data_IF_827501796531
#
_entry.id   IF_827501796531
#
_cell.length_a   1.000
_cell.length_b   1.000
_cell.length_c   1.000
_cell.angle_alpha   90.00
_cell.angle_beta   90.00
_cell.angle_gamma   90.00
#
_symmetry.space_group_name_H-M   'P 1'
#
loop_
_entity.id
_entity.type
_entity.pdbx_description
1 polymer ?
#
# COMPACT_ATOMS: atom_id res chain seq x y z
N UNK A 1 -20.68 -9.72 -17.11
CA UNK A 1 -20.89 -8.95 -16.24
C UNK A 1 -22.07 -8.47 -15.45
N UNK A 2 -22.75 -8.57 -14.82
CA UNK A 2 -23.75 -7.89 -14.51
C UNK A 2 -23.56 -6.33 -14.12
N UNK A 3 -24.56 -5.21 -15.12
CA UNK A 3 -24.31 -3.94 -14.47
C UNK A 3 -25.03 -3.74 -13.41
N UNK A 4 -23.95 -3.26 -12.48
CA UNK A 4 -24.59 -2.74 -11.21
C UNK A 4 -25.15 -1.48 -10.90
N UNK A 5 -26.01 -1.16 -10.54
CA UNK A 5 -26.84 0.00 -10.74
C UNK A 5 -26.09 1.03 -9.32
N UNK A 6 -26.03 2.35 -9.96
CA UNK A 6 -25.18 2.95 -9.33
C UNK A 6 -26.58 3.72 -8.60
N UNK A 7 -26.66 3.54 -6.73
CA UNK A 7 -27.14 4.63 -6.36
C UNK A 7 -26.78 5.65 -6.51
N UNK A 8 -26.88 6.95 -7.22
CA UNK A 8 -26.16 7.86 -7.59
C UNK A 8 -25.53 9.01 -5.92
N UNK A 9 -26.97 9.18 -5.29
CA UNK A 9 -26.79 9.58 -4.45
C UNK A 9 -26.32 9.54 -3.20
N UNK A 10 -26.92 8.04 -2.60
CA UNK A 10 -25.35 7.16 -1.64
C UNK A 10 -23.93 7.51 -2.15
N UNK A 11 -23.38 6.84 -3.10
CA UNK A 11 -22.23 7.38 -3.65
C UNK A 11 -21.90 8.78 -3.54
N UNK A 12 -22.36 9.62 -4.06
CA UNK A 12 -22.30 10.88 -2.98
C UNK A 12 -21.92 11.63 -1.84
N UNK A 13 -23.10 11.21 -1.02
CA UNK A 13 -22.81 11.21 0.46
C UNK A 13 -21.46 10.33 1.01
N UNK A 14 -21.10 9.01 0.75
CA UNK A 14 -20.11 8.37 1.03
C UNK A 14 -18.47 8.83 0.54
N UNK A 15 -18.55 9.73 -0.66
CA UNK A 15 -17.91 10.43 -1.01
C UNK A 15 -17.76 11.36 -0.30
N UNK A 16 -18.67 12.29 -0.09
CA UNK A 16 -18.31 13.32 0.83
C UNK A 16 -17.58 12.91 2.26
N UNK A 17 -18.16 11.50 2.73
CA UNK A 17 -18.01 11.30 4.18
C UNK A 17 -16.47 10.73 4.33
N UNK A 18 -16.06 10.69 3.02
CA UNK A 18 -14.16 10.26 3.26
C UNK A 18 -13.83 11.43 3.41
N UNK A 19 -14.36 12.47 2.08
CA UNK A 19 -13.73 13.46 2.12
C UNK A 19 -13.18 14.43 3.51
N UNK A 20 -14.38 14.41 3.93
CA UNK A 20 -14.67 15.40 5.60
C UNK A 20 -13.58 14.57 6.98
N UNK A 21 -13.81 13.09 6.56
CA UNK A 21 -13.04 12.59 7.67
C UNK A 21 -11.78 12.45 7.31
N UNK A 22 -10.92 11.75 6.04
CA UNK A 22 -9.51 12.40 5.52
C UNK A 22 -9.47 13.60 6.17
N UNK A 23 -10.34 14.84 6.01
CA UNK A 23 -9.60 15.98 6.01
C UNK A 23 -9.54 16.38 7.38
N UNK A 24 -10.22 16.03 8.23
CA UNK A 24 -10.72 16.19 9.97
C UNK A 24 -8.88 15.15 10.29
N UNK A 25 -8.84 14.07 10.22
CA UNK A 25 -7.33 13.31 10.00
C UNK A 25 -6.24 14.21 9.89
N UNK A 26 -6.34 14.89 8.32
CA UNK A 26 -5.24 15.54 8.31
C UNK A 26 -4.91 16.63 8.77
N UNK A 27 -5.56 17.27 9.68
CA UNK A 27 -5.13 18.40 10.21
C UNK A 27 -5.04 18.34 11.86
N UNK A 28 -5.79 16.48 11.86
CA UNK A 28 -5.32 16.31 13.79
C UNK A 28 -6.19 16.59 14.57
N UNK A 29 -7.61 16.83 13.78
CA UNK A 29 -8.68 17.15 14.52
C UNK A 29 -9.43 15.84 15.92
N UNK A 30 -9.04 14.56 15.35
CA UNK A 30 -9.37 13.73 15.97
C UNK A 30 -8.68 13.73 17.22
N UNK A 31 -7.13 13.67 16.98
CA UNK A 31 -6.26 14.04 18.35
C UNK A 31 -6.39 15.08 19.04
N UNK A 32 -6.52 16.14 18.95
CA UNK A 32 -6.70 17.30 19.66
C UNK A 32 -8.45 16.86 20.46
N UNK A 33 -9.28 16.55 19.74
CA UNK A 33 -10.17 15.94 20.61
C UNK A 33 -10.38 14.88 21.69
N UNK A 34 -9.22 14.28 21.78
CA UNK A 34 -9.23 13.16 22.94
C UNK A 34 -9.22 13.92 24.16
N UNK A 35 -9.27 14.89 24.26
CA UNK A 35 -10.04 15.69 26.02
C UNK A 35 -11.24 16.76 25.39
N UNK A 36 -11.35 16.98 26.20
CA UNK A 36 -12.75 18.08 26.29
C UNK A 36 -11.79 19.65 25.68
N UNK A 37 -12.16 20.24 24.02
CA UNK A 37 -12.46 21.42 23.91
C UNK A 37 -12.88 22.25 23.46
N UNK A 38 -13.28 23.42 23.25
CA UNK A 38 -14.42 24.51 23.15
C UNK A 38 -13.29 24.96 22.05
N UNK A 39 -14.32 25.94 20.93
CA UNK A 39 -14.07 26.23 19.57
C UNK A 39 -12.83 27.07 19.41
N UNK A 40 -12.50 28.25 20.65
CA UNK A 40 -11.94 29.20 20.41
C UNK A 40 -10.02 28.46 20.77
N UNK A 41 -10.38 27.16 21.38
CA UNK A 41 -8.89 26.29 22.09
C UNK A 41 -8.66 25.17 20.54
N UNK A 42 -9.54 25.25 20.07
CA UNK A 42 -9.41 24.37 18.87
C UNK A 42 -8.58 25.04 17.75
N UNK A 43 -9.43 26.23 17.13
CA UNK A 43 -8.91 27.49 16.31
C UNK A 43 -7.66 27.72 16.21
N UNK A 44 -6.83 27.94 17.89
CA UNK A 44 -5.34 28.55 18.22
C UNK A 44 -4.56 27.10 17.88
N UNK A 45 -5.26 26.22 18.47
CA UNK A 45 -4.22 24.69 18.04
C UNK A 45 -3.83 24.42 16.90
N UNK A 46 -5.40 23.90 15.90
CA UNK A 46 -5.18 23.70 14.57
C UNK A 46 -4.70 24.67 13.60
N UNK A 47 -4.67 26.27 13.99
CA UNK A 47 -4.53 27.22 13.04
C UNK A 47 -5.17 27.14 12.21
N UNK A 48 -7.13 26.81 12.44
CA UNK A 48 -8.18 26.84 11.98
C UNK A 48 -8.77 27.88 11.46
N UNK A 49 -9.66 28.51 10.60
CA UNK A 49 -10.56 29.40 10.79
C UNK A 49 -12.44 28.57 11.36
N UNK A 50 -12.40 29.74 12.30
CA UNK A 50 -13.34 29.12 13.36
C UNK A 50 -14.54 29.01 12.81
N UNK A 51 -15.16 29.54 11.68
CA UNK A 51 -16.03 29.72 11.23
C UNK A 51 -16.33 28.03 10.74
N UNK A 52 -15.21 27.75 9.61
CA UNK A 52 -14.86 26.45 9.49
C UNK A 52 -14.70 25.34 10.08
N UNK A 53 -14.51 25.57 11.24
CA UNK A 53 -14.03 24.52 12.64
C UNK A 53 -15.45 24.31 13.17
N UNK A 54 -16.32 25.26 13.12
CA UNK A 54 -17.55 24.73 13.96
C UNK A 54 -18.61 24.01 13.00
N UNK A 55 -18.58 24.31 11.75
CA UNK A 55 -19.33 23.68 10.92
C UNK A 55 -18.93 22.05 10.83
N UNK A 56 -17.53 21.78 10.92
CA UNK A 56 -16.74 20.51 10.50
C UNK A 56 -17.40 19.83 11.92
N UNK A 57 -17.64 20.54 12.82
CA UNK A 57 -17.51 20.02 13.85
C UNK A 57 -18.91 19.64 14.46
N UNK A 58 -19.70 20.48 14.31
CA UNK A 58 -21.49 20.07 14.23
C UNK A 58 -21.86 18.91 13.05
N UNK A 59 -21.36 18.50 11.93
CA UNK A 59 -21.47 17.53 10.86
C UNK A 59 -20.84 16.34 11.44
N UNK A 60 -19.68 16.26 11.81
CA UNK A 60 -18.76 15.36 12.88
C UNK A 60 -20.44 14.35 14.01
N UNK A 61 -20.07 15.81 14.79
CA UNK A 61 -21.36 15.42 16.10
C UNK A 61 -22.39 15.05 15.43
N UNK A 62 -22.86 15.29 14.26
CA UNK A 62 -24.33 14.83 14.03
C UNK A 62 -24.40 13.09 13.06
N UNK A 63 -22.97 12.60 12.72
CA UNK A 63 -22.58 12.13 12.40
C UNK A 63 -22.21 10.88 13.24
N UNK A 64 -22.06 11.28 14.80
CA UNK A 64 -21.93 10.49 15.81
C UNK A 64 -20.27 10.57 16.26
N UNK A 65 -19.45 10.68 15.35
CA UNK A 65 -18.27 10.88 15.33
C UNK A 65 -17.58 11.74 16.94
N UNK A 66 -18.50 12.90 16.96
CA UNK A 66 -18.46 14.02 18.24
C UNK A 66 -19.09 13.73 19.54
N UNK A 67 -18.87 14.12 20.02
CA UNK A 67 -19.73 14.06 21.63
C UNK A 67 -19.59 15.94 21.70
N UNK A 68 -21.02 16.79 22.49
CA UNK A 68 -20.73 17.98 22.34
C UNK A 68 -21.05 17.88 24.31
N UNK A 69 -20.96 18.74 25.17
CA UNK A 69 -20.94 18.76 26.45
C UNK A 69 -20.76 20.10 26.74
N UNK A 70 -22.30 21.04 26.32
CA UNK A 70 -22.37 22.58 26.62
C UNK A 70 -21.32 23.09 25.28
N UNK A 71 -20.17 23.64 25.62
CA UNK A 71 -19.93 24.23 24.85
C UNK A 71 -18.41 24.17 23.89
N UNK A 72 -17.94 22.70 24.67
CA UNK A 72 -17.13 21.68 24.16
C UNK A 72 -17.35 20.34 23.23
N UNK A 73 -16.35 20.02 22.65
CA UNK A 73 -16.30 18.77 22.03
C UNK A 73 -15.32 17.98 22.60
N UNK A 74 -15.65 16.21 21.80
CA UNK A 74 -14.69 15.32 22.75
C UNK A 74 -15.24 14.62 21.23
N UNK A 75 -14.23 13.47 21.35
CA UNK A 75 -13.72 12.28 20.29
C UNK A 75 -15.21 11.56 21.01
N UNK A 76 -16.53 10.88 20.79
CA UNK A 76 -17.22 9.82 20.79
C UNK A 76 -16.44 8.73 21.12
N UNK A 77 -16.62 8.06 22.30
CA UNK A 77 -16.27 6.63 22.73
C UNK A 77 -16.10 6.06 21.70
N UNK A 78 -16.92 5.52 20.61
CA UNK A 78 -17.36 4.42 19.64
C UNK A 78 -16.51 4.98 18.25
N UNK A 79 -16.18 5.95 18.42
CA UNK A 79 -15.23 6.93 16.81
C UNK A 79 -13.74 6.22 17.42
N UNK A 80 -13.04 6.32 18.70
CA UNK A 80 -12.11 6.16 19.04
C UNK A 80 -11.23 5.32 18.71
N UNK A 81 -11.82 4.20 18.73
CA UNK A 81 -11.18 3.09 17.61
C UNK A 81 -10.55 3.31 16.42
N UNK A 82 -11.62 4.42 15.47
CA UNK A 82 -11.36 4.29 14.06
C UNK A 82 -10.06 5.43 13.82
N UNK A 83 -9.75 6.11 15.10
CA UNK A 83 -9.19 7.77 14.90
C UNK A 83 -8.39 8.13 15.35
N UNK A 84 -8.09 7.37 16.55
CA UNK A 84 -6.92 7.14 17.64
C UNK A 84 -6.11 6.17 17.66
N UNK A 85 -4.54 6.74 17.01
CA UNK A 85 -3.75 5.62 16.98
C UNK A 85 -3.26 4.47 17.45
N UNK A 86 -4.16 4.10 18.56
CA UNK A 86 -4.25 2.92 19.44
C UNK A 86 -4.78 2.02 19.30
N UNK A 87 -6.19 2.37 18.58
CA UNK A 87 -7.75 1.91 18.21
C UNK A 87 -7.24 0.69 17.30
N UNK A 88 -7.89 -0.67 17.64
CA UNK A 88 -7.85 -1.85 16.81
C UNK A 88 -8.56 -1.64 15.65
N UNK A 89 -9.22 -0.66 15.20
CA UNK A 89 -9.63 -0.28 13.43
C UNK A 89 -9.03 1.43 13.20
N UNK A 90 -8.47 1.44 13.36
CA UNK A 90 -7.28 2.56 13.26
C UNK A 90 -7.54 3.16 11.51
N UNK A 91 -8.39 4.43 11.09
CA UNK A 91 -8.24 4.27 10.15
C UNK A 91 -6.91 5.43 10.16
N UNK A 92 -6.67 6.10 10.38
CA UNK A 92 -5.12 7.07 10.11
C UNK A 92 -4.35 7.06 9.33
N UNK A 93 -4.09 5.81 9.04
CA UNK A 93 -2.99 5.19 8.28
C UNK A 93 -3.87 5.44 6.79
N UNK A 94 -5.45 4.92 6.65
CA UNK A 94 -5.56 4.89 5.40
C UNK A 94 -6.39 6.24 4.93
N UNK A 95 -6.86 6.45 5.73
CA UNK A 95 -7.90 7.70 5.17
C UNK A 95 -7.80 8.84 4.34
N UNK A 96 -6.16 9.47 4.76
CA UNK A 96 -5.38 10.43 3.95
C UNK A 96 -4.75 10.01 2.77
N UNK A 97 -4.49 8.83 2.65
CA UNK A 97 -3.98 8.38 1.48
C UNK A 97 -5.56 8.03 0.14
N UNK A 98 -6.05 7.55 1.13
CA UNK A 98 -7.52 7.75 0.60
C UNK A 98 -7.96 9.13 -0.05
N UNK A 99 -7.75 9.74 0.72
CA UNK A 99 -8.11 11.38 -0.03
C UNK A 99 -7.07 11.79 -1.05
N UNK A 100 -6.16 11.45 -0.92
CA UNK A 100 -5.32 11.77 -1.93
C UNK A 100 -4.89 10.62 -3.65
N UNK A 101 -6.10 9.47 -3.62
CA UNK A 101 -6.27 8.99 -4.46
C UNK A 101 -7.44 9.47 -4.95
N UNK A 102 -8.68 9.96 -4.21
CA UNK A 102 -9.77 11.23 -4.84
C UNK A 102 -9.20 12.27 -5.43
N UNK A 103 -8.33 12.72 -5.06
CA UNK A 103 -7.92 13.97 -5.58
C UNK A 103 -6.83 13.86 -7.21
N UNK A 104 -6.28 12.69 -7.01
CA UNK A 104 -5.79 12.39 -8.40
C UNK A 104 -6.66 11.57 -9.34
N UNK A 105 -7.99 11.17 -9.20
CA UNK A 105 -8.64 10.45 -10.00
C UNK A 105 -9.55 11.86 -10.50
N UNK A 106 -9.44 12.96 -9.82
CA UNK A 106 -10.21 14.54 -10.20
C UNK A 106 -9.62 14.25 -11.66
N UNK A 107 -8.56 14.17 -11.52
CA UNK A 107 -7.39 14.30 -13.19
C UNK A 107 -7.51 13.83 -14.14
N UNK A 108 -8.59 12.43 -14.20
CA UNK A 108 -8.55 11.77 -15.27
C UNK A 108 -9.51 12.25 -16.64
N UNK A 109 -10.23 13.42 -16.37
CA UNK A 109 -10.36 13.80 -17.99
C UNK A 109 -9.31 14.15 -18.60
N UNK A 110 -8.41 14.88 -17.57
CA UNK A 110 -7.17 15.68 -18.37
C UNK A 110 -6.24 14.38 -19.00
N UNK A 111 -6.11 13.57 -18.06
CA UNK A 111 -5.00 12.39 -18.11
C UNK A 111 -5.77 11.14 -19.45
N UNK A 112 -6.90 11.11 -19.60
CA UNK A 112 -7.38 10.25 -20.50
C UNK A 112 -7.34 11.30 -22.31
N UNK A 113 -7.20 12.38 -22.31
CA UNK A 113 -6.70 13.42 -23.30
C UNK A 113 -5.46 12.97 -23.65
N UNK A 114 -4.51 12.66 -23.39
CA UNK A 114 -2.95 13.22 -22.75
C UNK A 114 -2.30 14.10 -22.34
N UNK A 115 -2.98 14.71 -21.81
CA UNK A 115 -2.38 16.17 -20.71
C UNK A 115 -1.54 16.06 -19.91
N UNK A 116 -0.32 16.34 -20.09
CA UNK A 116 0.33 16.23 -18.77
C UNK A 116 0.15 16.87 -17.53
N UNK A 117 -0.59 16.01 -16.59
CA UNK A 117 -0.62 16.46 -14.80
C UNK A 117 0.25 15.96 -14.24
N UNK A 118 -0.15 16.93 -13.33
CA UNK A 118 1.25 17.06 -12.17
C UNK A 118 1.18 15.41 -11.64
N UNK A 119 1.26 14.60 -12.23
CA UNK A 119 1.85 13.33 -11.37
C UNK A 119 2.47 13.49 -10.62
N UNK A 120 2.29 13.53 -9.20
CA UNK A 120 3.33 13.86 -8.32
C UNK A 120 3.24 12.38 -7.29
N UNK A 121 4.76 12.42 -6.79
CA UNK A 121 4.83 11.28 -5.78
C UNK A 121 4.00 11.23 -4.87
N UNK A 122 3.65 10.39 -3.82
CA UNK A 122 3.21 10.83 -2.60
C UNK A 122 3.54 12.04 -1.94
N UNK A 123 3.07 13.07 -1.80
CA UNK A 123 3.29 14.29 -0.91
C UNK A 123 4.19 14.22 0.44
N UNK A 124 3.72 12.80 0.86
CA UNK A 124 3.95 12.51 2.60
C UNK A 124 4.26 10.75 2.39
N UNK A 125 5.47 10.40 2.45
CA UNK A 125 5.81 9.19 2.66
C UNK A 125 5.24 8.72 3.97
N UNK A 126 5.13 9.64 5.10
CA UNK A 126 4.17 8.80 6.34
C UNK A 126 2.83 8.09 5.76
N UNK A 127 2.61 9.08 5.13
CA UNK A 127 0.72 8.75 5.16
C UNK A 127 0.85 7.54 3.57
N UNK A 128 1.51 7.32 2.99
CA UNK A 128 1.56 5.93 2.09
C UNK A 128 2.48 4.87 2.77
N UNK A 129 3.29 5.05 3.69
CA UNK A 129 3.65 4.37 4.77
C UNK A 129 2.56 3.44 5.82
N UNK A 130 2.05 4.47 6.14
CA UNK A 130 1.10 4.00 7.15
C UNK A 130 -0.21 3.53 6.62
N UNK A 131 -0.55 4.18 5.24
CA UNK A 131 -1.79 2.99 4.55
C UNK A 131 -1.17 1.94 4.50
N UNK A 132 -0.20 1.52 4.16
CA UNK A 132 0.43 0.36 3.19
C UNK A 132 0.58 -0.59 4.59
N UNK A 133 0.95 -0.06 5.90
CA UNK A 133 1.25 -1.08 7.42
C UNK A 133 -0.14 -1.16 7.85
N UNK A 134 -1.37 -0.84 7.17
CA UNK A 134 -2.43 -0.82 7.18
C UNK A 134 -3.07 -2.16 7.00
N UNK A 135 -2.31 -2.89 6.20
CA UNK A 135 -3.03 -4.44 5.80
C UNK A 135 -3.05 -5.00 6.15
N UNK A 136 -4.26 -5.86 6.50
CA UNK A 136 -4.52 -7.17 7.52
C UNK A 136 -3.37 -7.72 7.71
N UNK A 137 -3.09 -8.80 8.88
CA UNK A 137 -2.00 -9.55 9.09
C UNK A 137 -2.46 -10.67 8.85
N UNK A 138 -3.65 -11.13 8.54
CA UNK A 138 -4.32 -12.73 7.77
C UNK A 138 -3.33 -12.46 6.35
N UNK A 139 -4.11 -11.56 6.12
CA UNK A 139 -3.75 -11.52 4.30
C UNK A 139 -2.39 -11.77 4.21
N UNK A 140 -1.15 -10.85 4.60
CA UNK A 140 0.09 -10.96 4.33
C UNK A 140 0.41 -12.04 5.22
N UNK A 141 0.13 -12.81 5.88
CA UNK A 141 0.30 -14.37 6.45
C UNK A 141 -0.06 -15.55 5.49
N UNK A 142 -1.19 -15.29 5.13
CA UNK A 142 -1.44 -16.55 3.89
C UNK A 142 -0.88 -16.50 2.40
N UNK A 143 -0.32 -14.92 2.22
CA UNK A 143 0.22 -15.18 0.79
C UNK A 143 1.78 -15.78 1.88
N UNK A 144 2.92 -15.11 2.66
CA UNK A 144 3.92 -15.75 3.00
C UNK A 144 3.49 -17.58 3.09
N UNK A 145 2.56 -18.26 3.89
CA UNK A 145 2.23 -19.17 3.67
C UNK A 145 2.81 -20.18 2.11
N UNK A 146 1.42 -19.07 1.41
CA UNK A 146 1.63 -19.83 -0.18
C UNK A 146 3.25 -20.05 -0.50
N UNK A 147 4.03 -18.74 -0.50
CA UNK A 147 5.22 -18.77 -0.46
C UNK A 147 6.34 -19.99 -0.07
N UNK A 148 5.88 -20.11 1.85
CA UNK A 148 6.81 -21.39 2.19
C UNK A 148 6.51 -22.79 1.76
N UNK A 149 4.96 -23.47 1.50
CA UNK A 149 4.67 -24.34 0.59
C UNK A 149 5.29 -24.68 -0.48
N UNK A 150 5.04 -23.97 -1.34
CA UNK A 150 5.68 -23.80 -2.47
C UNK A 150 7.61 -24.30 -2.25
N UNK A 151 8.27 -23.12 -1.71
CA UNK A 151 9.48 -23.41 -1.57
C UNK A 151 9.93 -23.51 0.27
N UNK A 152 9.69 -24.81 0.69
CA UNK A 152 9.86 -25.70 1.84
C UNK A 152 11.14 -25.38 2.13
N UNK A 153 12.65 -25.47 1.72
CA UNK A 153 13.59 -25.49 1.60
C UNK A 153 14.02 -24.13 2.03
N UNK A 154 13.59 -23.00 1.69
CA UNK A 154 13.96 -21.22 1.75
C UNK A 154 14.57 -21.15 3.19
N UNK A 155 15.74 -20.57 2.76
CA UNK A 155 16.02 -19.82 3.95
C UNK A 155 16.60 -18.48 4.24
N UNK A 156 16.50 -17.84 2.95
CA UNK A 156 16.92 -16.15 2.61
C UNK A 156 15.70 -15.83 1.70
N UNK A 157 14.98 -14.77 2.41
CA UNK A 157 14.80 -13.67 1.03
C UNK A 157 14.77 -12.67 0.69
N UNK A 158 14.52 -11.90 -0.28
CA UNK A 158 14.49 -10.51 -0.51
C UNK A 158 13.48 -9.82 -0.91
N UNK A 159 12.76 -8.94 -0.32
CA UNK A 159 11.85 -8.44 -0.22
C UNK A 159 12.04 -6.87 -0.83
N UNK A 160 11.61 -7.03 -1.96
CA UNK A 160 11.56 -5.51 -3.30
C UNK A 160 10.53 -4.84 -2.93
N UNK A 161 11.15 -3.69 -2.46
CA UNK A 161 10.13 -2.38 -2.39
C UNK A 161 8.79 -2.77 -0.94
N UNK A 162 9.71 -3.66 -0.04
CA UNK A 162 9.43 -3.91 1.33
C UNK A 162 8.41 -3.22 2.07
N UNK A 163 8.70 -1.50 2.09
CA UNK A 163 8.03 -0.81 2.60
C UNK A 163 8.01 -0.46 4.10
N UNK A 164 6.90 -0.96 4.50
CA UNK A 164 6.78 -0.76 6.09
C UNK A 164 7.69 -2.15 7.07
N UNK A 165 7.55 -3.47 5.95
CA UNK A 165 8.47 -5.04 6.47
C UNK A 165 7.35 -5.69 6.79
N UNK A 166 5.79 -5.41 6.03
CA UNK A 166 4.81 -6.07 6.66
C UNK A 166 5.08 -8.15 6.19
N UNK A 167 5.59 -7.92 4.77
CA UNK A 167 6.24 -9.10 4.37
C UNK A 167 7.40 -9.77 5.29
N UNK A 168 8.58 -8.76 5.24
CA UNK A 168 9.49 -9.02 5.93
C UNK A 168 9.05 -9.72 7.39
N UNK A 169 8.56 -9.21 8.21
CA UNK A 169 8.42 -9.50 9.35
C UNK A 169 7.57 -10.62 9.67
N UNK A 170 6.70 -11.32 8.59
CA UNK A 170 6.65 -12.55 8.45
C UNK A 170 7.26 -13.86 8.30
N UNK A 171 7.89 -13.36 6.84
CA UNK A 171 9.19 -14.08 6.55
C UNK A 171 10.26 -14.59 8.01
N UNK A 172 10.44 -13.54 8.11
CA UNK A 172 11.52 -13.93 9.89
C UNK A 172 11.08 -14.55 10.80
N UNK A 173 9.61 -13.92 11.28
CA UNK A 173 8.88 -15.06 12.06
C UNK A 173 9.00 -16.55 11.68
N UNK A 174 9.05 -16.74 10.52
CA UNK A 174 9.17 -18.29 9.89
C UNK A 174 10.46 -18.97 9.88
N UNK A 175 11.17 -18.16 10.47
CA UNK A 175 13.01 -18.79 10.53
C UNK A 175 13.69 -18.21 9.51
N UNK A 176 13.08 -17.50 8.13
CA UNK A 176 14.02 -16.80 7.26
C UNK A 176 14.86 -15.75 7.92
N UNK A 177 15.61 -15.95 7.15
CA UNK A 177 16.75 -14.54 7.05
C UNK A 177 16.45 -13.26 5.97
N UNK A 178 16.24 -12.42 6.29
CA UNK A 178 15.67 -11.37 5.26
C UNK A 178 16.21 -10.28 4.87
N UNK A 179 16.56 -9.56 3.84
CA UNK A 179 16.65 -8.47 3.37
C UNK A 179 15.63 -7.51 2.57
N UNK A 180 15.33 -6.35 3.27
CA UNK A 180 14.09 -5.76 2.46
C UNK A 180 15.25 -4.42 2.14
N UNK A 181 14.38 -4.54 0.64
CA UNK A 181 15.13 -3.48 -0.02
C UNK A 181 14.35 -2.31 -0.65
N UNK A 182 14.48 -0.64 -0.35
CA UNK A 182 13.23 -0.21 -0.95
C UNK A 182 14.39 1.50 -0.74
N UNK A 183 13.86 2.38 -2.18
CA UNK A 183 14.66 2.88 -1.91
C UNK A 183 14.72 3.83 -0.61
N UNK A 184 16.12 5.13 -0.90
CA UNK A 184 16.30 5.57 0.16
C UNK A 184 15.64 6.01 1.42
N UNK A 185 14.66 6.92 0.54
CA UNK A 185 13.92 7.90 1.52
C UNK A 185 12.82 7.04 2.38
N UNK A 186 12.24 5.48 2.17
CA UNK A 186 11.43 4.42 2.37
C UNK A 186 12.55 4.11 3.51
N UNK A 187 13.77 3.74 3.06
CA UNK A 187 14.47 2.89 4.25
C UNK A 187 14.65 3.71 5.61
N UNK A 188 14.74 5.52 5.20
CA UNK A 188 15.33 5.87 6.44
C UNK A 188 13.73 6.22 7.26
N UNK A 189 12.85 6.36 6.25
CA UNK A 189 11.23 6.53 7.53
C UNK A 189 11.05 5.27 8.15
N UNK A 190 10.91 4.25 7.39
CA UNK A 190 10.68 2.98 7.81
C UNK A 190 11.27 2.18 8.85
N UNK A 191 13.00 2.67 9.09
CA UNK A 191 13.69 1.96 9.94
C UNK A 191 13.21 2.62 11.29
N UNK A 192 13.22 3.74 11.70
CA UNK A 192 12.51 4.30 12.59
C UNK A 192 11.27 4.19 13.48
N UNK A 193 10.40 4.63 12.28
CA UNK A 193 9.05 4.71 12.77
C UNK A 193 8.05 3.37 12.52
N UNK A 194 8.78 2.37 11.78
CA UNK A 194 8.32 0.91 12.18
C UNK A 194 9.04 0.35 13.09
N UNK A 195 10.28 0.88 13.45
CA UNK A 195 11.25 -0.15 14.35
C UNK A 195 11.78 -1.40 13.31
N UNK A 196 12.34 -1.55 12.15
CA UNK A 196 12.95 -2.38 11.61
C UNK A 196 14.38 -2.23 11.86
N UNK A 197 14.78 -1.67 12.04
CA UNK A 197 16.34 -1.25 12.40
C UNK A 197 16.87 -1.89 13.17
N UNK A 198 16.11 -2.62 14.12
CA UNK A 198 16.74 -3.78 15.81
C UNK A 198 16.05 -4.96 15.43
N UNK A 199 15.25 -4.94 14.37
CA UNK A 199 14.58 -6.80 13.94
C UNK A 199 15.74 -7.67 13.73
N UNK A 200 16.00 -8.59 14.32
CA UNK A 200 17.05 -9.65 14.21
C UNK A 200 16.75 -10.64 13.22
N UNK A 201 17.83 -10.65 12.29
CA UNK A 201 17.35 -11.36 10.92
C UNK A 201 16.86 -10.70 9.37
N UNK A 202 16.69 -9.44 9.95
CA UNK A 202 16.76 -8.55 9.14
C UNK A 202 17.71 -7.58 8.54
N UNK A 203 17.64 -7.30 7.57
CA UNK A 203 18.88 -6.85 6.86
C UNK A 203 18.20 -5.08 6.14
N UNK A 204 18.34 -3.96 6.58
CA UNK A 204 17.40 -2.64 5.65
C UNK A 204 18.89 -2.36 4.71
N UNK A 205 18.12 -2.12 3.28
CA UNK A 205 18.88 -2.03 2.12
C UNK A 205 18.55 -0.98 1.48
N UNK A 206 19.51 0.23 0.94
CA UNK A 206 18.74 1.16 0.00
C UNK A 206 19.29 1.18 -1.28
N UNK A 207 18.59 1.02 -1.84
CA UNK A 207 18.63 0.65 -3.14
C UNK A 207 17.64 1.39 -4.22
N UNK A 208 17.58 0.92 -6.03
CA UNK A 208 16.52 1.46 -6.61
C UNK A 208 16.76 0.04 -7.57
N UNK A 209 16.40 -0.48 -7.06
CA UNK A 209 15.58 -1.84 -8.41
C UNK A 209 15.26 -1.60 -9.72
N UNK A 210 14.86 -0.52 -9.97
CA UNK A 210 14.84 -0.46 -11.42
C UNK A 210 15.76 -0.31 -12.01
N UNK A 211 16.93 0.38 -11.55
CA UNK A 211 18.50 0.46 -12.22
C UNK A 211 19.22 -1.08 -11.97
N UNK A 212 20.42 -0.91 -13.53
CA UNK A 212 20.51 -1.83 -13.60
C UNK A 212 21.58 -2.80 -12.67
N UNK A 213 22.32 -1.68 -11.89
CA UNK A 213 23.62 -1.64 -11.45
C UNK A 213 23.12 -2.33 -9.74
N UNK A 214 21.74 -2.20 -9.36
CA UNK A 214 21.25 -2.95 -8.06
C UNK A 214 21.56 -4.55 -8.05
N UNK A 215 21.64 -4.98 -9.02
CA UNK A 215 21.96 -6.58 -8.85
C UNK A 215 23.28 -6.61 -8.51
N UNK A 216 24.29 -5.88 -8.79
CA UNK A 216 25.68 -6.03 -8.09
C UNK A 216 26.13 -5.65 -6.07
N UNK A 217 25.07 -5.23 -6.18
CA UNK A 217 25.22 -5.13 -4.62
C UNK A 217 24.77 -6.14 -3.69
N UNK A 218 24.14 -6.74 -4.48
CA UNK A 218 24.66 -8.17 -3.58
C UNK A 218 25.65 -9.10 -3.87
N UNK A 219 26.49 -10.00 -2.68
CA UNK A 219 27.15 -10.98 -2.61
C UNK A 219 26.58 -12.27 -3.06
N UNK A 220 25.45 -12.62 -2.12
CA UNK A 220 24.79 -13.91 -1.99
C UNK A 220 23.37 -13.68 -2.87
N UNK A 221 23.05 -14.84 -3.21
CA UNK A 221 21.56 -15.30 -3.69
C UNK A 221 20.86 -15.55 -2.74
N UNK A 222 19.70 -15.60 -3.25
CA UNK A 222 18.27 -15.76 -2.22
C UNK A 222 17.67 -16.88 -2.67
N UNK A 223 17.11 -17.57 -1.95
CA UNK A 223 16.01 -18.83 -2.45
C UNK A 223 14.96 -18.42 -2.74
N UNK A 224 13.99 -17.39 -2.50
CA UNK A 224 12.84 -16.15 -2.67
C UNK A 224 13.26 -14.71 -3.05
N UNK A 225 12.94 -14.40 -4.07
CA UNK A 225 12.68 -12.86 -4.36
C UNK A 225 11.48 -12.38 -4.95
N UNK A 226 10.92 -12.10 -2.93
CA UNK A 226 9.21 -11.77 -2.94
C UNK A 226 8.66 -10.05 -3.40
N UNK A 227 8.18 -9.84 -4.35
CA UNK A 227 7.47 -8.64 -4.96
C UNK A 227 5.83 -8.94 -4.40
N UNK A 228 5.52 -7.70 -3.40
CA UNK A 228 4.42 -7.18 -2.96
C UNK A 228 3.48 -5.88 -3.31
N UNK A 229 3.07 -5.86 -4.21
CA UNK A 229 2.26 -5.00 -5.03
C UNK A 229 3.19 -3.73 -5.55
N UNK A 230 3.76 -3.97 -6.46
CA UNK A 230 5.03 -3.22 -6.79
C UNK A 230 5.06 -3.35 -8.71
N UNK A 231 4.66 -4.49 -9.08
CA UNK A 231 4.46 -4.33 -10.79
C UNK A 231 3.64 -3.87 -11.35
N UNK A 232 2.56 -3.22 -10.26
CA UNK A 232 1.51 -2.15 -11.28
C UNK A 232 1.62 -0.68 -11.35
N UNK A 233 3.25 -0.51 -10.34
CA UNK A 233 3.90 0.98 -10.47
C UNK A 233 4.15 1.14 -11.82
N UNK A 234 4.89 0.55 -12.48
CA UNK A 234 5.88 0.03 -13.24
C UNK A 234 5.59 -0.36 -14.92
N UNK A 235 5.82 0.23 -15.64
CA UNK A 235 5.50 -0.02 -17.28
C UNK A 235 5.74 -1.93 -17.57
N UNK A 236 5.29 -1.95 -18.84
CA UNK A 236 5.73 -3.40 -19.00
C UNK A 236 7.46 -3.75 -19.31
N UNK A 237 7.92 -2.74 -20.05
CA UNK A 237 9.20 -2.94 -20.20
C UNK A 237 10.18 -2.36 -18.75
N UNK A 238 9.70 -1.69 -17.84
CA UNK A 238 10.53 -1.73 -16.71
C UNK A 238 10.27 -2.98 -15.75
N UNK A 239 8.61 -3.72 -16.12
CA UNK A 239 8.86 -4.66 -15.17
C UNK A 239 9.54 -6.17 -15.80
N UNK A 240 9.68 -6.11 -17.15
CA UNK A 240 10.27 -7.53 -18.07
C UNK A 240 11.69 -7.16 -17.65
N UNK A 241 12.43 -6.09 -17.67
CA UNK A 241 13.71 -5.96 -16.70
C UNK A 241 13.88 -6.26 -15.09
N UNK A 242 12.65 -6.12 -14.85
CA UNK A 242 13.07 -5.96 -13.46
C UNK A 242 12.92 -7.55 -12.95
N UNK A 243 12.19 -8.21 -14.03
CA UNK A 243 12.27 -9.63 -13.74
C UNK A 243 13.37 -10.68 -14.39
N UNK A 244 14.03 -10.33 -15.44
CA UNK A 244 15.60 -10.39 -15.42
C UNK A 244 16.18 -10.22 -14.82
N UNK A 245 16.60 -9.01 -14.21
CA UNK A 245 17.23 -9.21 -12.53
C UNK A 245 17.28 -10.13 -11.83
N UNK A 246 15.81 -10.23 -11.14
CA UNK A 246 15.02 -11.29 -10.32
C UNK A 246 15.77 -12.36 -10.34
N UNK A 247 16.30 -12.98 -11.55
CA UNK A 247 16.46 -14.30 -12.21
C UNK A 247 18.26 -14.26 -11.53
N UNK A 248 19.00 -13.21 -11.41
CA UNK A 248 20.31 -13.11 -11.44
C UNK A 248 20.40 -13.27 -9.61
N UNK A 249 19.22 -12.73 -9.42
CA UNK A 249 19.63 -12.17 -7.68
C UNK A 249 19.28 -13.83 -7.27
N UNK A 250 18.47 -15.11 -7.59
CA UNK A 250 18.05 -16.30 -7.39
C UNK A 250 19.37 -16.81 -7.27
N UNK A 251 19.03 -18.08 -6.30
CA UNK A 251 19.66 -19.65 -6.20
C UNK A 251 19.44 -20.03 -7.43
N UNK A 252 20.17 -21.36 -7.84
CA UNK A 252 19.34 -22.45 -9.19
C UNK A 252 18.38 -22.89 -8.25
N UNK A 253 16.77 -23.10 -8.89
CA UNK A 253 15.63 -23.09 -8.38
C UNK A 253 15.45 -22.74 -7.77
N UNK A 254 16.00 -21.61 -7.17
CA UNK A 254 14.85 -20.52 -6.85
C UNK A 254 13.87 -19.86 -7.18
N UNK A 255 13.07 -19.24 -6.13
CA UNK A 255 11.75 -18.26 -6.62
C UNK A 255 11.11 -17.85 -6.64
N UNK A 256 10.50 -16.73 -7.68
CA UNK A 256 10.06 -15.56 -7.92
C UNK A 256 8.69 -15.40 -7.51
N UNK A 257 8.29 -15.04 -6.06
CA UNK A 257 6.88 -14.77 -5.88
C UNK A 257 6.08 -12.99 -5.84
N UNK A 258 5.36 -12.94 -6.72
CA UNK A 258 4.61 -11.72 -7.10
C UNK A 258 3.47 -11.59 -6.40
N UNK A 259 3.01 -10.49 -5.60
CA UNK A 259 1.51 -10.50 -4.76
C UNK A 259 1.48 -9.63 -5.66
N UNK A 260 0.33 -9.31 -6.54
CA UNK A 260 -0.36 -8.38 -7.70
C UNK A 260 -1.82 -8.46 -7.89
N UNK A 261 -2.12 -7.55 -8.52
CA UNK A 261 -3.56 -7.37 -8.75
C UNK A 261 -3.36 -7.65 -10.67
N UNK A 262 -4.01 -8.99 -10.89
CA UNK A 262 -4.15 -9.58 -12.58
C UNK A 262 -4.91 -9.20 -13.12
N UNK A 263 -4.69 -8.66 -13.89
CA UNK A 263 -6.17 -8.52 -15.08
C UNK A 263 -6.64 -9.16 -15.44
N UNK A 264 -8.08 -9.12 -15.96
CA UNK A 264 -9.10 -10.69 -16.32
C UNK A 264 -9.22 -11.66 -15.41
N UNK A 265 -8.37 -11.70 -13.70
CA UNK A 265 -9.16 -12.43 -12.76
C UNK A 265 -9.93 -11.68 -11.54
N UNK A 266 -10.21 -10.54 -11.68
CA UNK A 266 -11.34 -9.91 -10.79
C UNK A 266 -11.30 -8.53 -11.20
N UNK A 267 -12.49 -8.53 -11.22
CA UNK A 267 -13.31 -7.55 -11.43
C UNK A 267 -12.43 -5.65 -10.67
N UNK A 268 -12.15 -6.03 -9.98
CA UNK A 268 -11.25 -4.69 -8.89
C UNK A 268 -9.71 -4.51 -9.92
N UNK A 269 -9.37 -5.54 -10.93
CA UNK A 269 -8.24 -5.11 -11.13
C UNK A 269 -8.12 -4.56 -12.27
N UNK A 270 -9.38 -4.15 -13.00
CA UNK A 270 -9.17 -3.31 -14.33
C UNK A 270 -9.75 -1.63 -13.17
N UNK A 271 -10.54 -1.76 -12.10
CA UNK A 271 -10.68 -0.20 -11.41
C UNK A 271 -9.29 -0.02 -10.88
N UNK A 272 -8.70 -0.89 -10.40
CA UNK A 272 -7.18 -0.88 -9.92
C UNK A 272 -6.19 -0.07 -10.92
N UNK A 273 -6.19 -0.85 -12.44
CA UNK A 273 -6.01 -0.07 -13.35
C UNK A 273 -5.73 1.46 -13.74
N UNK A 274 -7.49 1.96 -13.99
CA UNK A 274 -7.66 3.28 -13.74
C UNK A 274 -6.70 3.98 -12.38
N UNK A 275 -6.83 3.23 -11.26
CA UNK A 275 -5.62 4.11 -10.18
C UNK A 275 -4.51 4.54 -10.58
N UNK A 276 -3.99 2.76 -10.84
CA UNK A 276 -2.07 3.31 -11.28
C UNK A 276 -2.28 4.19 -12.66
N UNK A 277 -3.14 4.61 -13.28
CA UNK A 277 -3.01 5.46 -14.57
C UNK A 277 -3.27 6.95 -13.81
N UNK A 278 -4.06 6.86 -13.04
CA UNK A 278 -4.27 8.55 -11.64
C UNK A 278 -3.19 8.87 -11.25
N UNK A 279 -2.54 7.80 -10.89
CA UNK A 279 -1.37 7.94 -9.91
C UNK A 279 -0.01 8.00 -9.86
N UNK A 280 0.07 6.91 -11.02
CA UNK A 280 1.86 6.84 -11.58
C UNK A 280 1.79 7.03 -12.71
N UNK A 281 3.10 7.43 -13.37
CA UNK A 281 3.64 7.47 -14.93
C UNK A 281 3.07 6.80 -15.68
N UNK A 282 3.39 5.59 -15.11
CA UNK A 282 3.73 4.46 -16.59
C UNK A 282 3.05 2.68 -16.11
N UNK A 283 2.41 2.84 -14.81
CA UNK A 283 1.61 1.83 -14.19
C UNK A 283 0.31 1.25 -14.66
N UNK A 284 0.25 0.29 -13.96
CA UNK A 284 -1.00 -0.45 -14.69
C UNK A 284 -1.58 -1.85 -14.05
N UNK A 285 -2.28 -2.72 -14.40
CA UNK A 285 -2.50 -4.00 -14.15
C UNK A 285 -2.10 -4.73 -15.54
N UNK A 286 -1.57 -6.18 -14.84
CA UNK A 286 -1.14 -6.95 -16.44
C UNK A 286 -2.18 -8.09 -16.23
N UNK A 287 -1.82 -8.68 -17.54
CA UNK A 287 -2.96 -9.80 -17.74
C UNK A 287 -1.68 -11.13 -17.30
N UNK A 288 -2.19 -12.58 -16.74
CA UNK A 288 -1.86 -13.26 -16.64
C UNK A 288 -1.01 -14.12 -18.01
N UNK A 289 -1.34 -13.65 -18.90
CA UNK A 289 -0.58 -13.87 -20.35
C UNK A 289 0.81 -12.96 -20.18
N UNK A 290 0.85 -11.92 -20.00
CA UNK A 290 1.61 -11.35 -19.81
C UNK A 290 2.51 -11.34 -18.72
N UNK A 291 2.87 -11.83 -17.55
CA UNK A 291 3.39 -12.66 -16.29
C UNK A 291 4.17 -13.87 -16.85
N UNK A 292 3.06 -14.52 -17.24
CA UNK A 292 3.75 -15.74 -17.96
C UNK A 292 4.86 -15.68 -19.06
N UNK A 293 4.72 -14.64 -19.99
CA UNK A 293 5.73 -14.29 -21.20
C UNK A 293 6.85 -13.44 -20.35
N UNK A 294 6.62 -12.78 -19.66
CA UNK A 294 7.74 -12.10 -19.05
C UNK A 294 8.67 -12.85 -17.82
N UNK A 295 7.97 -13.80 -17.16
CA UNK A 295 9.04 -14.78 -16.32
C UNK A 295 9.62 -15.66 -17.09
N UNK A 296 8.75 -16.40 -18.31
CA UNK A 296 9.66 -17.04 -19.47
C UNK A 296 10.34 -16.71 -20.42
N UNK A 297 10.56 -15.16 -20.80
CA UNK A 297 12.01 -14.63 -20.79
C UNK A 297 13.18 -13.79 -20.24
N UNK A 298 12.84 -14.39 -18.94
CA UNK A 298 13.56 -14.13 -17.61
C UNK A 298 14.53 -15.40 -17.45
N UNK A 299 13.76 -16.45 -17.89
CA UNK A 299 14.15 -17.55 -17.67
C UNK A 299 13.64 -18.67 -16.73
N UNK A 300 12.27 -18.44 -16.36
CA UNK A 300 11.75 -19.00 -14.92
C UNK A 300 10.47 -20.42 -15.76
N UNK A 301 10.51 -21.24 -15.19
CA UNK A 301 9.26 -22.10 -15.22
C UNK A 301 8.72 -22.58 -14.29
N UNK A 302 7.58 -23.06 -14.81
CA UNK A 302 6.87 -23.87 -13.32
C UNK A 302 6.33 -22.42 -12.72
N UNK A 303 5.56 -21.87 -13.62
CA UNK A 303 4.54 -20.36 -13.06
C UNK A 303 3.41 -21.08 -13.05
N UNK A 304 2.99 -20.75 -11.62
CA UNK A 304 1.54 -20.65 -11.00
C UNK A 304 0.99 -19.47 -10.71
N UNK A 305 -0.31 -19.06 -10.69
CA UNK A 305 -1.23 -17.96 -10.04
C UNK A 305 -2.43 -18.61 -9.69
N UNK A 306 -2.05 -18.02 -8.08
CA UNK A 306 -2.97 -18.41 -7.58
C UNK A 306 -3.86 -17.12 -6.98
N UNK A 307 -5.42 -17.47 -6.84
CA UNK A 307 -6.18 -16.25 -6.20
C UNK A 307 -6.19 -16.61 -5.01
N UNK A 308 -6.06 -15.42 -4.35
CA UNK A 308 -5.86 -15.08 -2.55
C UNK A 308 -7.29 -14.91 -2.32
N UNK A 309 -7.83 -15.32 -0.98
CA UNK A 309 -8.63 -15.57 -0.08
C UNK A 309 -9.97 -14.06 -0.66
N UNK A 310 -8.79 -12.84 -0.68
CA UNK A 310 -9.80 -11.49 -0.89
C UNK A 310 -10.39 -11.98 -1.91
N UNK A 311 -10.03 -12.61 -3.23
CA UNK A 311 -10.38 -12.50 -4.58
C UNK A 311 -10.33 -11.29 -5.50
N UNK A 312 -9.51 -10.25 -4.72
CA UNK A 312 -9.13 -9.08 -5.60
C UNK A 312 -7.50 -9.45 -6.14
N UNK A 313 -6.31 -10.11 -5.50
CA UNK A 313 -5.15 -10.21 -5.87
C UNK A 313 -5.03 -11.11 -6.36
N UNK A 314 -3.56 -11.63 -6.85
CA UNK A 314 -3.36 -12.87 -7.14
C UNK A 314 -1.60 -13.28 -6.92
N UNK A 315 -1.29 -14.17 -5.99
CA UNK A 315 -0.10 -14.85 -5.69
C UNK A 315 0.51 -15.58 -7.19
N UNK A 316 1.66 -14.95 -7.48
CA UNK A 316 2.29 -15.44 -9.04
C UNK A 316 3.60 -16.09 -8.17
N UNK A 317 3.76 -17.40 -8.69
CA UNK A 317 4.96 -18.00 -8.12
C UNK A 317 6.03 -18.59 -9.72
N UNK A 318 7.09 -18.49 -9.58
CA UNK A 318 8.20 -19.49 -10.60
C UNK A 318 9.31 -19.67 -10.31
N UNK A 319 9.67 -20.35 -11.11
CA UNK A 319 11.15 -21.35 -10.43
C UNK A 319 12.15 -20.93 -11.44
N UNK A 320 13.64 -20.50 -10.97
CA UNK A 320 14.11 -20.06 -11.84
C UNK A 320 14.98 -21.92 -12.26
N UNK A 321 14.65 -21.54 -13.89
CA UNK A 321 15.25 -22.95 -14.16
C UNK A 321 16.99 -22.91 -14.54
N UNK A 322 17.36 -23.94 -14.20
CA UNK A 322 19.23 -24.37 -14.01
C UNK A 322 19.69 -23.76 -15.86
#
# INVERSE_FOLDING_TARGET
MNYEELDFDRAIEDANKIVLLGSAMKIGLFSSLTVEKDIPSLTRELGADERALYIVLEALRAMGYLEKKKDRYIIADRARSLFIEDGKDYLGGYLPHALNKLNAWLELPHIIKGEKTGRKKPENISTFMNAMASRPDEVVNEIVSHCLDKKKDAKTVLDLGGGPGKYSKVFINRGLKTVLLDIPETIDYVSSEFELADIRNLTLKKGDFTEDEFVNEFEERFDIVFMGNITHIYSEDVNRNLLMRVGKLLKNGGMAAIEDFVRGRSPYAEMFAVNMLASTESGGTWTEEQYRKWLKDAGFGDIEVLDLADKEKQLITAFLEK
#
